data_IF_225190529028
#
_entry.id   IF_225190529028
#
_cell.length_a   1.000
_cell.length_b   1.000
_cell.length_c   1.000
_cell.angle_alpha   90.00
_cell.angle_beta   90.00
_cell.angle_gamma   90.00
#
_symmetry.space_group_name_H-M   'P 1'
#
loop_
_entity.id
_entity.type
_entity.pdbx_description
1 polymer ?
#
# COMPACT_ATOMS: atom_id res chain seq x y z
N UNK A 1 1.18 10.17 10.10
CA UNK A 1 2.02 9.30 10.65
C UNK A 1 1.66 9.97 12.08
N UNK A 2 1.44 8.71 12.59
CA UNK A 2 1.23 9.55 14.30
C UNK A 2 2.76 8.61 15.15
N UNK A 3 3.70 10.18 15.38
CA UNK A 3 5.06 10.02 15.77
C UNK A 3 4.74 9.18 17.71
N UNK A 4 5.88 8.32 18.11
CA UNK A 4 5.99 8.23 19.08
C UNK A 4 6.69 8.90 20.18
N UNK A 5 5.96 8.41 21.47
CA UNK A 5 6.75 9.23 22.68
C UNK A 5 8.37 9.74 22.98
N UNK A 6 8.89 9.04 22.30
CA UNK A 6 10.14 9.17 22.56
C UNK A 6 11.64 9.21 21.42
N UNK A 7 11.86 10.47 21.21
CA UNK A 7 12.53 10.63 20.27
C UNK A 7 13.93 10.91 20.33
N UNK A 8 14.49 9.87 21.60
CA UNK A 8 15.48 9.80 22.17
C UNK A 8 16.39 8.83 21.38
N UNK A 9 15.65 7.80 20.89
CA UNK A 9 16.54 6.54 20.16
C UNK A 9 17.08 6.72 19.00
N UNK A 10 18.37 6.61 18.73
CA UNK A 10 18.86 6.67 17.75
C UNK A 10 18.57 5.36 16.08
N UNK A 11 17.72 6.07 15.07
CA UNK A 11 17.72 4.84 13.75
C UNK A 11 19.47 4.78 13.38
N UNK A 12 19.02 3.01 13.35
CA UNK A 12 20.66 2.73 12.64
C UNK A 12 20.69 2.91 10.96
N UNK A 13 21.89 2.84 10.53
CA UNK A 13 21.88 3.38 9.09
C UNK A 13 21.03 2.47 8.26
N UNK A 14 20.43 2.37 7.05
CA UNK A 14 20.00 1.28 6.56
C UNK A 14 20.34 0.46 5.76
N UNK A 15 21.59 1.01 5.22
CA UNK A 15 22.82 -0.09 4.66
C UNK A 15 22.10 -0.10 3.04
N UNK A 16 21.39 0.88 2.53
CA UNK A 16 20.79 1.17 1.43
C UNK A 16 22.23 1.43 -0.18
N UNK A 17 22.62 0.42 -0.39
CA UNK A 17 23.93 1.20 -1.68
C UNK A 17 23.65 2.10 -2.55
N UNK A 18 24.51 3.22 -2.08
CA UNK A 18 24.12 4.14 -3.18
C UNK A 18 23.72 5.52 -2.42
N UNK A 19 23.04 4.97 -1.00
CA UNK A 19 22.38 6.13 0.17
C UNK A 19 23.71 6.80 1.16
N UNK A 20 24.42 7.80 1.13
CA UNK A 20 25.53 8.11 1.69
C UNK A 20 25.56 9.54 2.43
N UNK A 21 24.11 10.43 2.52
CA UNK A 21 24.16 11.62 2.61
C UNK A 21 23.30 11.50 3.99
N UNK A 22 23.68 11.76 5.67
CA UNK A 22 22.88 11.55 6.79
C UNK A 22 21.86 12.41 6.06
N UNK A 23 21.37 13.00 6.26
CA UNK A 23 20.15 14.30 5.60
C UNK A 23 19.13 13.80 4.64
N UNK A 24 19.46 12.34 3.85
CA UNK A 24 18.50 11.73 2.53
C UNK A 24 17.79 10.95 4.06
N UNK A 25 16.24 11.14 3.94
CA UNK A 25 15.76 9.97 4.44
C UNK A 25 15.79 9.04 4.47
N UNK A 26 16.10 7.95 3.68
CA UNK A 26 16.46 6.41 2.90
C UNK A 26 17.91 6.48 3.92
N UNK A 27 18.33 7.51 4.45
CA UNK A 27 19.85 7.16 5.08
C UNK A 27 19.80 6.57 6.68
N UNK A 28 18.69 6.37 7.52
CA UNK A 28 18.02 5.89 8.15
C UNK A 28 17.21 4.50 8.08
N UNK A 29 17.36 3.10 9.07
CA UNK A 29 16.02 2.80 8.97
C UNK A 29 15.35 2.65 10.15
N UNK A 30 14.14 3.12 9.86
CA UNK A 30 13.10 4.03 10.40
C UNK A 30 12.15 2.74 11.48
N UNK A 31 13.23 2.27 12.43
CA UNK A 31 13.05 0.94 13.07
C UNK A 31 12.21 1.36 14.47
N UNK A 32 11.92 2.77 14.70
CA UNK A 32 11.60 3.64 15.87
C UNK A 32 10.30 4.14 15.58
N UNK A 33 10.53 4.72 14.11
CA UNK A 33 9.84 6.17 13.96
C UNK A 33 8.43 5.25 12.69
N UNK A 34 8.86 4.55 12.18
CA UNK A 34 7.64 3.53 11.20
C UNK A 34 6.95 2.42 11.60
N UNK A 35 5.73 1.94 11.10
CA UNK A 35 5.06 0.65 11.29
C UNK A 35 5.11 -0.49 13.01
N UNK A 36 5.12 0.61 13.91
CA UNK A 36 4.86 0.75 15.31
C UNK A 36 3.34 -0.25 16.12
N UNK A 37 3.91 -0.67 17.06
CA UNK A 37 3.07 -1.80 17.50
C UNK A 37 1.53 -0.90 17.54
N UNK A 38 1.65 0.38 18.65
CA UNK A 38 0.58 1.14 18.78
C UNK A 38 -0.05 1.60 17.77
N UNK A 39 0.53 1.89 16.29
CA UNK A 39 -0.44 1.88 14.82
C UNK A 39 -1.10 0.99 14.80
N UNK A 40 -1.03 -0.20 14.81
CA UNK A 40 -1.98 -1.35 14.87
C UNK A 40 -3.20 -1.11 15.38
N UNK A 41 -2.59 -0.98 17.06
CA UNK A 41 -3.45 -1.01 18.22
C UNK A 41 -5.15 0.33 18.02
N UNK A 42 -4.11 1.50 17.51
CA UNK A 42 -5.43 2.31 17.30
C UNK A 42 -6.24 2.09 15.50
N UNK A 43 -5.55 1.47 15.15
CA UNK A 43 -6.07 1.30 13.57
C UNK A 43 -7.41 0.23 13.97
N UNK A 44 -7.04 -0.92 14.78
CA UNK A 44 -8.32 -1.65 15.63
C UNK A 44 -8.68 -0.90 15.82
N UNK A 45 -9.02 -0.18 16.48
CA UNK A 45 -9.76 0.86 17.30
C UNK A 45 -10.88 1.72 16.50
N UNK A 46 -9.98 2.35 15.17
CA UNK A 46 -10.88 2.39 14.48
C UNK A 46 -11.33 1.97 13.29
N UNK A 47 -11.28 0.74 13.12
CA UNK A 47 -12.16 -0.15 12.43
C UNK A 47 -13.11 -0.40 13.24
N UNK A 48 -12.89 -1.15 14.24
CA UNK A 48 -14.69 -1.64 15.49
C UNK A 48 -15.25 -0.34 15.27
N UNK A 49 -14.70 0.87 15.47
CA UNK A 49 -15.79 2.10 15.57
C UNK A 49 -16.69 2.12 14.22
N UNK A 50 -16.07 1.82 12.86
CA UNK A 50 -16.60 1.92 11.63
C UNK A 50 -17.66 0.64 11.71
N UNK A 51 -17.20 -0.65 11.99
CA UNK A 51 -17.57 -1.54 12.03
C UNK A 51 -19.21 -1.58 13.15
N UNK A 52 -19.09 -0.80 14.49
CA UNK A 52 -20.32 -0.64 15.16
C UNK A 52 -20.87 0.70 14.66
N UNK A 53 -20.37 1.50 13.60
CA UNK A 53 -21.57 2.64 13.18
C UNK A 53 -22.16 1.76 11.78
N UNK A 54 -21.32 0.73 11.38
CA UNK A 54 -22.60 0.44 10.30
C UNK A 54 -23.40 -0.96 10.78
N UNK A 55 -22.73 -1.39 12.14
CA UNK A 55 -24.35 -2.70 12.35
C UNK A 55 -25.15 -1.25 13.08
N UNK A 56 -25.28 0.22 13.10
CA UNK A 56 -25.86 0.79 14.00
C UNK A 56 -26.74 1.21 12.71
N UNK A 57 -26.28 2.16 11.89
CA UNK A 57 -26.82 2.68 10.32
C UNK A 57 -27.64 1.20 9.24
N UNK A 58 -26.79 0.09 9.51
CA UNK A 58 -27.45 -1.08 8.57
C UNK A 58 -26.54 -0.38 7.03
N UNK A 59 -25.58 0.42 6.91
CA UNK A 59 -24.80 0.83 5.83
C UNK A 59 -23.05 0.62 6.17
N UNK A 60 -22.81 -0.63 5.64
CA UNK A 60 -21.00 -0.98 5.89
C UNK A 60 -20.46 0.19 5.45
N UNK A 61 -19.31 0.65 6.29
CA UNK A 61 -18.39 1.78 6.34
C UNK A 61 -17.17 1.21 6.49
N UNK A 62 -16.31 1.44 5.43
CA UNK A 62 -14.92 1.10 4.53
C UNK A 62 -14.24 1.87 5.08
N UNK A 63 -12.83 1.12 5.90
CA UNK A 63 -11.42 1.35 5.97
C UNK A 63 -10.32 1.27 5.34
N UNK A 64 -9.48 1.97 4.51
CA UNK A 64 -8.46 1.73 3.46
C UNK A 64 -7.23 2.55 4.37
N UNK A 65 -6.23 2.13 4.42
CA UNK A 65 -5.15 2.77 4.74
C UNK A 65 -4.34 2.81 3.84
N UNK A 66 -3.56 4.00 3.71
CA UNK A 66 -1.97 4.18 2.64
C UNK A 66 -1.41 4.14 3.85
N UNK A 67 -0.14 3.27 3.21
CA UNK A 67 1.19 3.15 3.71
C UNK A 67 1.91 2.69 2.61
N UNK A 68 3.04 3.49 2.31
CA UNK A 68 3.96 3.11 1.58
C UNK A 68 5.40 2.19 2.14
N UNK A 69 5.31 1.10 1.61
CA UNK A 69 6.29 0.29 2.55
C UNK A 69 6.86 -0.72 1.44
N UNK A 70 8.18 -1.09 1.25
CA UNK A 70 8.58 -2.03 0.52
C UNK A 70 8.59 -3.74 0.57
N UNK A 71 8.78 -3.71 2.32
CA UNK A 71 8.26 -4.95 2.93
C UNK A 71 6.70 -5.15 2.46
N UNK A 72 6.70 -6.51 1.88
CA UNK A 72 5.17 -6.92 2.11
C UNK A 72 4.49 -7.52 3.27
N UNK A 73 5.42 -7.64 4.01
CA UNK A 73 4.68 -8.43 5.45
C UNK A 73 4.61 -7.57 6.05
N UNK A 74 4.98 -6.65 6.18
CA UNK A 74 4.32 -5.15 6.94
C UNK A 74 3.16 -4.71 6.31
N UNK A 75 3.07 -4.68 4.64
CA UNK A 75 1.69 -4.78 4.16
C UNK A 75 0.83 -5.43 4.88
N UNK A 76 0.79 -6.60 5.00
CA UNK A 76 -0.04 -7.51 5.12
C UNK A 76 -0.52 -7.17 6.66
N UNK A 77 0.20 -6.70 7.47
CA UNK A 77 -0.01 -6.70 9.03
C UNK A 77 -1.68 -5.59 8.90
N UNK A 78 -1.59 -5.09 7.91
CA UNK A 78 -2.41 -3.62 7.65
C UNK A 78 -3.76 -4.18 7.40
N UNK A 79 -3.94 -5.76 7.50
CA UNK A 79 -5.16 -6.95 7.16
C UNK A 79 -5.64 -6.83 8.26
N UNK A 80 -4.50 -7.12 9.34
CA UNK A 80 -4.95 -7.91 10.92
C UNK A 80 -5.32 -9.39 10.92
N UNK A 81 -5.71 -9.58 11.72
CA UNK A 81 -6.33 -11.31 11.43
C UNK A 81 -7.71 -11.41 11.29
N UNK A 82 -8.24 -12.51 11.56
CA UNK A 82 -9.81 -12.81 10.80
C UNK A 82 -10.37 -12.29 11.76
N UNK A 83 -10.16 -12.96 13.84
CA UNK A 83 -10.55 -12.20 14.36
C UNK A 83 -10.45 -10.91 15.41
N UNK A 84 -9.11 -10.16 14.87
CA UNK A 84 -9.07 -8.81 14.96
C UNK A 84 -8.55 -8.05 13.59
N UNK A 85 -9.71 -7.56 13.06
CA UNK A 85 -9.20 -6.92 11.64
C UNK A 85 -8.69 -5.38 11.80
N UNK A 86 -7.71 -4.58 10.95
CA UNK A 86 -6.98 -3.74 10.52
C UNK A 86 -8.02 -3.17 10.00
N UNK A 87 -7.94 -3.07 8.35
CA UNK A 87 -8.36 -2.58 7.44
C UNK A 87 -9.01 -3.32 6.67
N UNK A 88 -10.32 -2.77 5.92
CA UNK A 88 -10.35 -3.62 5.16
C UNK A 88 -9.87 -4.07 3.90
N UNK A 89 -8.51 -3.39 3.50
CA UNK A 89 -7.16 -3.40 3.24
C UNK A 89 -6.47 -2.01 3.06
N UNK A 90 -5.18 -2.62 2.76
CA UNK A 90 -4.07 -1.10 2.11
C UNK A 90 -4.23 -0.76 0.96
N UNK A 91 -3.82 0.54 0.45
CA UNK A 91 -3.76 0.52 -0.94
C UNK A 91 -2.62 -0.31 -1.64
N UNK A 92 -2.81 -1.10 -2.57
CA UNK A 92 -1.51 -1.69 -3.42
C UNK A 92 -1.21 -0.87 -4.15
N UNK A 93 0.17 -0.48 -4.00
CA UNK A 93 0.72 0.28 -4.56
C UNK A 93 1.70 -0.38 -5.85
N UNK A 94 2.05 -1.99 -5.81
CA UNK A 94 2.75 -2.50 -6.16
C UNK A 94 2.91 -2.31 -8.11
N UNK A 95 1.90 -2.06 -8.23
CA UNK A 95 1.94 -1.23 -10.16
C UNK A 95 2.91 0.19 -9.86
N UNK A 96 2.99 1.00 -9.32
CA UNK A 96 4.06 1.89 -8.97
C UNK A 96 5.23 1.24 -8.06
N UNK A 97 5.26 0.23 -8.05
CA UNK A 97 6.92 0.16 -7.25
C UNK A 97 7.61 -0.51 -8.61
N UNK A 98 6.72 -2.14 -9.13
CA UNK A 98 7.80 -3.03 -9.69
C UNK A 98 7.67 -2.38 -10.91
N UNK A 99 6.80 -1.48 -11.65
CA UNK A 99 6.28 -0.80 -13.16
C UNK A 99 7.45 0.12 -13.12
N UNK A 100 9.05 -0.27 -13.07
CA UNK A 100 9.52 0.98 -13.50
C UNK A 100 10.28 0.84 -14.24
N UNK A 101 11.25 2.11 -15.15
CA UNK A 101 11.70 1.81 -16.67
C UNK A 101 10.86 1.02 -17.22
N UNK A 102 11.68 -0.15 -18.23
CA UNK A 102 10.98 -0.96 -19.10
C UNK A 102 9.52 -2.01 -18.59
N UNK A 103 8.63 -1.41 -18.98
CA UNK A 103 7.34 -2.71 -19.06
C UNK A 103 7.44 -3.81 -19.57
N UNK A 104 7.24 -5.14 -18.67
CA UNK A 104 7.37 -6.26 -19.23
C UNK A 104 6.00 -7.62 -18.49
N UNK A 105 6.02 -8.23 -19.39
CA UNK A 105 5.28 -8.78 -18.58
C UNK A 105 5.34 -9.70 -17.56
N UNK A 106 6.69 -10.05 -17.61
CA UNK A 106 7.02 -10.93 -16.49
C UNK A 106 7.06 -9.90 -14.78
N UNK A 107 7.19 -8.32 -14.91
CA UNK A 107 7.37 -7.43 -13.84
C UNK A 107 5.71 -7.38 -13.74
N UNK A 108 4.77 -7.91 -14.28
CA UNK A 108 3.52 -7.35 -14.11
C UNK A 108 3.12 -8.77 -13.57
N UNK A 109 3.55 -9.52 -13.93
CA UNK A 109 3.27 -11.20 -13.39
C UNK A 109 3.71 -10.84 -11.92
N UNK A 110 5.05 -10.78 -11.48
CA UNK A 110 5.41 -10.89 -10.19
C UNK A 110 4.89 -9.69 -9.20
N UNK A 111 4.44 -8.42 -10.01
CA UNK A 111 3.63 -7.78 -8.85
C UNK A 111 2.24 -8.16 -8.54
N UNK A 112 1.86 -8.08 -9.13
CA UNK A 112 -0.33 -9.67 -9.03
C UNK A 112 0.59 -10.43 -7.87
N UNK A 113 1.79 -11.28 -8.30
CA UNK A 113 1.98 -12.52 -7.29
C UNK A 113 2.28 -11.93 -6.18
N UNK A 114 3.24 -11.03 -6.28
CA UNK A 114 3.77 -10.65 -4.79
C UNK A 114 2.30 -9.90 -3.79
N UNK A 115 1.53 -9.46 -4.36
CA UNK A 115 0.19 -8.86 -3.62
C UNK A 115 -0.58 -10.45 -3.41
N UNK A 116 -0.96 -11.30 -4.67
CA UNK A 116 -1.96 -12.46 -4.08
C UNK A 116 -1.35 -13.43 -3.41
N UNK A 117 0.29 -13.96 -3.37
CA UNK A 117 0.59 -14.74 -2.86
C UNK A 117 0.73 -14.44 -1.16
N UNK A 118 0.94 -13.13 -1.05
CA UNK A 118 1.33 -12.67 0.97
C UNK A 118 0.37 -12.75 1.53
N UNK A 119 -1.08 -11.86 1.05
CA UNK A 119 -2.21 -11.38 1.12
C UNK A 119 -3.40 -12.62 2.24
N UNK A 120 -3.84 -12.20 3.39
CA UNK A 120 -3.86 -13.36 4.27
C UNK A 120 -5.20 -14.20 3.03
N UNK A 121 -5.73 -14.90 3.45
CA UNK A 121 -6.72 -15.64 2.63
C UNK A 121 -8.42 -15.39 2.49
N UNK A 122 -8.64 -14.68 3.92
CA UNK A 122 -9.68 -13.72 3.56
C UNK A 122 -9.32 -12.85 3.54
N UNK A 123 -8.68 -12.05 2.79
CA UNK A 123 -8.68 -10.52 2.62
C UNK A 123 -8.78 -10.17 1.23
N UNK A 124 -9.58 -8.82 0.69
CA UNK A 124 -9.90 -8.20 -0.37
C UNK A 124 -8.85 -7.71 -1.12
N UNK A 125 -8.49 -8.30 -2.46
CA UNK A 125 -7.18 -7.42 -3.11
C UNK A 125 -7.51 -5.75 -3.68
N UNK A 126 -7.01 -5.59 -4.27
CA UNK A 126 -6.84 -4.00 -4.67
C UNK A 126 -5.96 -3.61 -5.61
N UNK A 127 -5.89 -2.35 -6.46
CA UNK A 127 -5.26 -2.59 -8.12
C UNK A 127 -5.26 -1.30 -7.65
N UNK A 128 -3.67 -0.40 -7.58
CA UNK A 128 -3.59 1.38 -7.80
C UNK A 128 -2.59 1.25 -8.73
N UNK A 129 -2.80 1.86 -9.92
CA UNK A 129 -2.03 2.46 -11.33
C UNK A 129 -1.46 3.55 -11.43
N UNK A 130 -2.18 4.50 -10.21
CA UNK A 130 -1.54 6.10 -9.89
C UNK A 130 -2.55 6.56 -8.90
N UNK A 131 -2.06 7.85 -8.57
CA UNK A 131 -2.37 8.68 -7.91
C UNK A 131 -1.84 10.29 -7.57
N UNK A 132 -1.74 10.73 -7.18
CA UNK A 132 -1.55 12.41 -6.74
C UNK A 132 -0.11 12.44 -6.25
N UNK A 133 0.37 11.77 -6.14
CA UNK A 133 2.33 12.00 -5.35
C UNK A 133 3.14 11.15 -6.72
N UNK A 134 2.44 10.54 -7.48
CA UNK A 134 3.12 9.72 -9.09
C UNK A 134 2.81 10.01 -10.13
N UNK A 135 3.94 9.74 -11.00
CA UNK A 135 3.76 10.47 -12.08
C UNK A 135 2.67 9.17 -13.00
N UNK A 136 1.77 10.18 -13.83
CA UNK A 136 0.68 9.47 -14.88
C UNK A 136 0.98 8.36 -15.25
N UNK A 137 0.62 7.32 -15.53
CA UNK A 137 0.98 6.03 -16.32
C UNK A 137 1.39 6.33 -17.55
N UNK A 138 0.84 7.05 -18.10
CA UNK A 138 0.48 7.56 -19.67
C UNK A 138 2.39 8.24 -19.52
N UNK A 139 2.54 8.79 -18.48
CA UNK A 139 4.25 9.48 -18.66
C UNK A 139 5.17 8.34 -18.00
N UNK A 140 4.79 7.38 -17.16
CA UNK A 140 6.07 6.33 -17.02
C UNK A 140 5.93 5.64 -18.49
N UNK A 141 5.43 5.26 -19.05
CA UNK A 141 5.24 3.74 -19.63
C UNK A 141 4.36 4.42 -21.42
N UNK A 142 3.96 5.15 -21.85
CA UNK A 142 3.97 5.86 -22.80
C UNK A 142 2.17 6.21 -22.92
N UNK A 143 1.62 6.30 -23.99
CA UNK A 143 0.10 6.57 -24.60
C UNK A 143 -0.27 4.58 -24.74
N UNK A 144 0.82 4.15 -25.53
CA UNK A 144 0.29 2.96 -26.52
C UNK A 144 -0.18 1.82 -25.08
N UNK A 145 0.08 1.81 -24.25
CA UNK A 145 -0.21 0.96 -23.26
C UNK A 145 -1.49 1.11 -22.08
N UNK A 146 -1.99 2.49 -21.77
CA UNK A 146 -3.29 2.70 -20.96
C UNK A 146 -4.16 1.87 -21.05
N UNK A 147 -4.77 1.81 -22.13
CA UNK A 147 -5.76 0.76 -22.36
C UNK A 147 -5.47 -0.56 -22.29
N UNK A 148 -4.61 -1.13 -22.45
CA UNK A 148 -4.10 -2.58 -21.23
C UNK A 148 -4.15 -2.68 -20.11
N UNK A 149 -3.44 -1.57 -19.44
CA UNK A 149 -3.28 -1.54 -18.20
C UNK A 149 -4.95 -0.92 -17.54
N UNK A 150 -5.09 -0.21 -17.92
CA UNK A 150 -6.64 -0.45 -17.65
C UNK A 150 -7.67 -1.37 -18.01
N UNK A 151 -7.46 -2.05 -18.82
CA UNK A 151 -8.55 -3.11 -18.53
C UNK A 151 -8.06 -4.51 -17.55
N UNK A 152 -6.37 -4.37 -17.73
CA UNK A 152 -6.07 -5.62 -16.61
C UNK A 152 -6.68 -5.14 -15.21
N UNK A 153 -6.50 -3.88 -14.62
CA UNK A 153 -6.57 -3.76 -13.30
C UNK A 153 -8.54 -3.68 -13.15
N UNK A 154 -8.71 -4.15 -14.02
CA UNK A 154 -10.65 -3.78 -14.35
C UNK A 154 -11.09 -5.56 -14.31
N UNK A 155 -9.88 -6.49 -14.72
CA UNK A 155 -9.97 -7.75 -14.92
C UNK A 155 -9.46 -8.61 -13.74
N UNK A 156 -8.41 -7.92 -12.76
CA UNK A 156 -7.99 -8.62 -11.49
C UNK A 156 -9.12 -8.57 -11.12
N UNK A 157 -9.25 -9.72 -9.51
CA UNK A 157 -9.64 -9.79 -8.55
C UNK A 157 -9.49 -8.79 -7.24
N UNK A 158 -10.76 -8.38 -6.95
CA UNK A 158 -10.44 -7.29 -5.80
C UNK A 158 -11.56 -5.94 -6.42
N UNK A 159 -10.68 -4.60 -5.88
CA UNK A 159 -11.14 -3.45 -6.41
C UNK A 159 -10.34 -2.80 -6.85
N UNK A 160 -10.55 -2.73 -8.34
CA UNK A 160 -9.93 -1.64 -9.08
C UNK A 160 -9.81 -0.16 -8.07
N UNK A 161 -8.58 0.66 -8.56
CA UNK A 161 -8.66 2.15 -8.31
C UNK A 161 -7.94 2.51 -9.32
N UNK A 162 -8.62 3.71 -9.95
CA UNK A 162 -8.50 4.45 -10.94
C UNK A 162 -7.89 5.94 -10.17
N UNK A 163 -6.96 6.73 -10.54
CA UNK A 163 -6.31 8.00 -10.42
C UNK A 163 -7.35 9.23 -11.49
N UNK A 164 -8.17 9.76 -11.43
CA UNK A 164 -8.70 11.02 -12.34
C UNK A 164 -7.92 11.10 -13.21
N UNK A 165 -8.55 11.01 -14.49
CA UNK A 165 -7.21 11.23 -15.88
C UNK A 165 -6.70 9.92 -16.55
N UNK A 166 -6.89 8.62 -15.65
CA UNK A 166 -6.46 7.68 -16.68
C UNK A 166 -7.60 7.09 -17.36
N UNK A 167 -8.76 7.22 -17.05
CA UNK A 167 -9.54 7.31 -17.67
C UNK A 167 -10.20 7.88 -19.42
N UNK A 168 -8.73 8.77 -19.35
CA UNK A 168 -9.20 9.70 -20.58
C UNK A 168 -7.84 9.67 -21.42
#
# INVERSE_FOLDING_TARGET
>A
MAEVQDLTMNEPPSGIDGVTDPTDYAFLDHIYTTNQDKTYEVLRHWRQLLDDYSAFNGETKVMITEVYEGDVDKLMAYYGTEDEPIAHFTFNFKFIDYLTGDLTAGKVRDAIANWLDNMPSWGWANWVIGNHDNHRVASRFGSEVIDAINMLVQLLPGTAVTYYGEEI
#
